data_IF_501732484608
#
_entry.id   IF_501732484608
#
_cell.length_a   1.000
_cell.length_b   1.000
_cell.length_c   1.000
_cell.angle_alpha   90.00
_cell.angle_beta   90.00
_cell.angle_gamma   90.00
#
_symmetry.space_group_name_H-M   'P 1'
#
loop_
_entity.id
_entity.type
_entity.pdbx_description
1 polymer ?
#
# COMPACT_ATOMS: atom_id res chain seq x y z
N UNK A 1 8.26 -4.75 16.32
CA UNK A 1 7.67 -4.26 16.14
C UNK A 1 7.66 -3.45 15.26
N UNK A 2 6.09 -3.62 14.70
CA UNK A 2 5.74 -3.25 13.40
C UNK A 2 6.05 -1.94 13.37
N UNK A 3 6.40 -1.31 12.45
CA UNK A 3 6.67 0.59 12.35
C UNK A 3 5.16 0.92 11.87
N UNK A 4 4.67 1.70 13.15
CA UNK A 4 3.15 2.53 12.62
C UNK A 4 3.78 4.05 11.36
N UNK A 5 3.73 3.63 10.09
CA UNK A 5 4.05 5.07 9.20
C UNK A 5 2.66 5.56 9.17
N UNK A 6 2.62 6.91 9.10
CA UNK A 6 1.55 7.14 8.41
C UNK A 6 2.02 7.13 6.82
N UNK A 7 1.32 8.59 5.96
CA UNK A 7 1.25 8.23 4.67
C UNK A 7 2.85 9.06 4.48
N UNK A 8 3.11 10.49 5.03
CA UNK A 8 4.42 10.88 4.75
C UNK A 8 5.37 9.85 5.25
N UNK A 9 5.29 8.74 6.38
CA UNK A 9 6.63 8.15 6.88
C UNK A 9 6.82 7.05 5.87
N UNK A 10 5.34 6.70 5.20
CA UNK A 10 5.36 5.16 4.15
C UNK A 10 5.85 5.71 3.02
N UNK A 11 6.10 6.98 2.76
CA UNK A 11 6.68 7.70 1.02
C UNK A 11 8.33 7.93 1.94
N UNK A 12 8.49 8.44 3.22
CA UNK A 12 10.15 8.55 3.36
C UNK A 12 10.39 7.07 3.21
N UNK A 13 9.52 6.29 4.18
CA UNK A 13 10.45 4.67 3.89
C UNK A 13 10.52 3.69 2.62
N UNK A 14 9.67 4.59 1.64
CA UNK A 14 9.86 3.85 0.13
C UNK A 14 10.99 4.55 0.00
N UNK A 15 11.23 5.78 -0.17
CA UNK A 15 12.27 6.45 -0.52
C UNK A 15 13.87 5.90 -0.01
N UNK A 16 13.61 6.07 0.89
CA UNK A 16 15.29 4.80 2.10
C UNK A 16 15.37 3.63 1.13
N UNK A 17 14.53 3.09 0.80
CA UNK A 17 14.48 1.46 0.49
C UNK A 17 14.49 1.80 -1.11
N UNK A 18 14.69 2.72 -1.84
CA UNK A 18 14.78 2.91 -3.38
C UNK A 18 13.71 2.78 -4.15
N UNK A 19 12.48 2.44 -3.36
CA UNK A 19 11.32 2.66 -4.11
C UNK A 19 10.42 3.29 -4.71
N UNK A 20 9.48 3.41 -5.37
CA UNK A 20 8.78 4.64 -5.73
C UNK A 20 7.65 5.06 -4.69
N UNK A 21 7.64 6.43 -4.78
CA UNK A 21 6.17 6.35 -3.91
C UNK A 21 5.23 6.25 -4.41
N UNK A 22 3.66 6.43 -3.68
CA UNK A 22 2.66 5.73 -3.97
C UNK A 22 2.03 7.16 -4.39
N UNK A 23 1.61 6.39 -5.85
CA UNK A 23 0.46 7.81 -6.17
C UNK A 23 -1.09 7.91 -6.02
N UNK A 24 -1.46 9.09 -5.48
CA UNK A 24 -3.03 8.78 -5.31
C UNK A 24 -3.87 9.23 -6.76
N UNK A 25 -3.33 9.28 -7.96
CA UNK A 25 -3.38 9.05 -9.38
C UNK A 25 -3.92 7.39 -9.80
N UNK A 26 -3.11 6.67 -9.25
CA UNK A 26 -3.10 5.27 -9.76
C UNK A 26 -4.33 4.48 -8.35
N UNK A 27 -5.29 4.12 -9.10
CA UNK A 27 -6.53 3.35 -8.04
C UNK A 27 -5.99 2.80 -7.11
N UNK A 28 -5.22 1.46 -7.71
CA UNK A 28 -4.76 0.62 -6.11
C UNK A 28 -3.46 1.14 -5.58
N UNK A 29 -2.55 2.58 -5.53
CA UNK A 29 -2.07 3.11 -4.44
C UNK A 29 -2.72 4.00 -3.76
N UNK A 30 -3.73 4.56 -4.47
CA UNK A 30 -4.56 5.20 -3.75
C UNK A 30 -5.49 4.50 -2.58
N UNK A 31 -5.45 3.04 -2.91
CA UNK A 31 -6.30 2.04 -2.34
C UNK A 31 -5.49 1.76 -0.94
N UNK A 32 -3.83 1.17 -1.06
CA UNK A 32 -2.83 1.11 -0.41
C UNK A 32 -2.98 2.44 0.50
N UNK A 33 -2.59 3.67 0.13
CA UNK A 33 -2.89 4.90 1.12
C UNK A 33 -3.87 5.22 1.97
N UNK A 34 -5.18 4.65 1.49
CA UNK A 34 -6.44 4.76 2.27
C UNK A 34 -6.06 3.71 3.36
N UNK A 35 -6.03 2.52 3.04
CA UNK A 35 -5.62 1.17 3.91
C UNK A 35 -5.00 1.64 5.20
N UNK A 36 -3.19 2.33 4.76
CA UNK A 36 -1.80 2.85 5.54
C UNK A 36 -3.08 3.74 6.42
N UNK A 37 -3.62 4.94 6.16
CA UNK A 37 -3.80 6.30 7.02
C UNK A 37 -4.96 5.17 7.80
N UNK A 38 -5.64 4.24 7.73
CA UNK A 38 -6.63 3.59 8.30
C UNK A 38 -6.09 2.58 9.58
N UNK A 39 -4.77 2.40 9.54
CA UNK A 39 -3.95 1.60 10.12
C UNK A 39 -4.24 -0.21 9.49
N UNK A 40 -4.49 -0.53 8.09
CA UNK A 40 -4.62 -1.56 7.85
C UNK A 40 -3.02 -1.90 7.05
N UNK A 41 -2.56 -3.08 7.58
CA UNK A 41 -0.93 -3.11 7.51
C UNK A 41 -0.98 -4.24 7.32
N UNK A 42 -2.26 -5.68 7.62
CA UNK A 42 -2.32 -6.60 7.10
C UNK A 42 -2.27 -6.93 5.61
N UNK A 43 -1.06 -7.33 4.86
CA UNK A 43 -0.75 -7.64 3.29
C UNK A 43 -2.27 -8.67 2.78
N UNK A 44 -2.78 -9.90 3.58
CA UNK A 44 -4.14 -10.80 3.46
C UNK A 44 -5.16 -9.75 3.12
N UNK A 45 -5.14 -8.55 4.02
CA UNK A 45 -6.48 -7.76 4.02
C UNK A 45 -6.57 -6.22 3.43
N UNK A 46 -5.31 -6.30 3.09
CA UNK A 46 -5.08 -5.10 1.57
C UNK A 46 -5.31 -5.99 0.31
N UNK A 47 -4.93 -7.08 0.23
CA UNK A 47 -5.27 -7.86 -1.28
C UNK A 47 -6.69 -7.91 -1.21
N UNK A 48 -7.68 -8.45 -0.14
CA UNK A 48 -9.00 -8.37 -0.07
C UNK A 48 -9.22 -7.47 -0.50
N UNK A 49 -9.10 -6.22 0.08
CA UNK A 49 -9.42 -4.88 -0.57
C UNK A 49 -9.40 -4.97 -1.75
N UNK A 50 -7.81 -4.74 -2.08
CA UNK A 50 -7.61 -4.62 -3.68
C UNK A 50 -8.47 -5.50 -4.11
N UNK A 51 -8.76 -7.26 -4.21
CA UNK A 51 -9.48 -7.81 -4.63
C UNK A 51 -10.95 -6.82 -4.89
N UNK A 52 -11.57 -6.87 -4.06
CA UNK A 52 -13.04 -6.57 -3.92
C UNK A 52 -13.21 -5.31 -4.89
N UNK A 53 -12.15 -4.44 -5.20
CA UNK A 53 -12.32 -3.04 -5.93
C UNK A 53 -11.71 -3.48 -7.78
N UNK A 54 -11.61 -4.81 -7.90
CA UNK A 54 -10.84 -5.42 -8.74
C UNK A 54 -9.57 -4.74 -9.43
N UNK A 55 -8.96 -4.74 -8.61
CA UNK A 55 -7.92 -3.85 -8.19
C UNK A 55 -6.42 -5.36 -7.97
N UNK A 56 -5.43 -5.46 -8.76
CA UNK A 56 -4.33 -6.28 -8.46
C UNK A 56 -3.49 -6.26 -7.48
N UNK A 57 -3.96 -7.57 -6.50
CA UNK A 57 -3.12 -7.60 -5.14
C UNK A 57 -1.91 -6.99 -5.00
N UNK A 58 -1.45 -7.23 -4.21
CA UNK A 58 0.22 -6.65 -3.93
C UNK A 58 0.93 -8.24 -3.77
N UNK A 59 0.37 -9.86 -3.47
CA UNK A 59 0.99 -10.57 -3.45
C UNK A 59 1.40 -11.29 -4.76
N UNK A 60 0.17 -10.82 -5.77
CA UNK A 60 0.49 -11.31 -6.99
C UNK A 60 1.36 -10.60 -7.73
N UNK A 61 2.59 -10.92 -7.63
CA UNK A 61 3.86 -10.24 -8.52
C UNK A 61 4.02 -11.27 -10.03
N UNK A 62 3.49 -10.37 -11.04
CA UNK A 62 3.93 -11.17 -12.37
C UNK A 62 4.88 -11.64 -12.18
N UNK A 63 5.18 -12.87 -13.03
CA UNK A 63 6.25 -13.81 -13.19
C UNK A 63 6.82 -13.36 -14.64
#
# INVERSE_FOLDING_TARGET
MAGHFNWDETNRALKLYGLNELYAKDARDACIIVAINNRIFDISQIDDILDEHGLKPLSQQDE
#
